data_IF_421948964041
#
_entry.id   IF_421948964041
#
_cell.length_a   1.000
_cell.length_b   1.000
_cell.length_c   1.000
_cell.angle_alpha   90.00
_cell.angle_beta   90.00
_cell.angle_gamma   90.00
#
_symmetry.space_group_name_H-M   'P 1'
#
loop_
_entity.id
_entity.type
_entity.pdbx_description
1 polymer ?
#
# COMPACT_ATOMS: atom_id res chain seq x y z
N UNK A 1 18.51 -4.38 -3.84
CA UNK A 1 16.92 -4.81 -3.33
C UNK A 1 17.20 -6.21 -3.46
N UNK A 2 16.76 -6.67 -1.87
CA UNK A 2 16.81 -8.18 -1.78
C UNK A 2 15.61 -8.90 -2.05
N UNK A 3 14.28 -8.00 -2.17
CA UNK A 3 12.88 -8.51 -2.58
C UNK A 3 12.44 -9.00 -1.50
N UNK A 4 13.17 -8.54 0.07
CA UNK A 4 12.02 -9.01 1.03
C UNK A 4 10.95 -8.07 1.79
N UNK A 5 11.01 -6.79 1.23
CA UNK A 5 9.60 -6.22 0.91
C UNK A 5 8.36 -6.82 0.31
N UNK A 6 8.15 -7.20 -1.00
CA UNK A 6 7.77 -7.72 -1.90
C UNK A 6 7.38 -8.74 -1.48
N UNK A 7 8.39 -9.61 -0.76
CA UNK A 7 7.93 -10.77 0.05
C UNK A 7 7.04 -10.73 1.67
N UNK A 8 7.72 -10.09 2.25
CA UNK A 8 6.65 -9.26 2.91
C UNK A 8 5.02 -8.95 2.53
N UNK A 9 4.92 -8.21 1.74
CA UNK A 9 3.78 -7.32 0.94
C UNK A 9 2.95 -8.98 0.71
N UNK A 10 3.70 -9.89 -0.50
CA UNK A 10 3.07 -11.24 -1.15
C UNK A 10 2.30 -12.12 0.39
N UNK A 11 3.23 -12.09 1.62
CA UNK A 11 2.46 -12.81 2.31
C UNK A 11 1.94 -12.35 3.33
N UNK A 12 1.65 -10.79 3.47
CA UNK A 12 0.37 -10.17 4.32
C UNK A 12 -0.86 -10.48 3.40
N UNK A 13 -0.82 -10.13 2.08
CA UNK A 13 -1.87 -10.38 1.09
C UNK A 13 -2.32 -11.76 1.07
N UNK A 14 -1.67 -13.10 1.07
CA UNK A 14 -1.89 -14.00 1.01
C UNK A 14 -2.71 -14.19 2.63
N UNK A 15 -2.43 -13.89 3.67
CA UNK A 15 -3.33 -13.84 4.49
C UNK A 15 -4.24 -13.47 5.42
N UNK A 16 -3.73 -11.98 4.18
CA UNK A 16 -5.47 -11.45 4.60
C UNK A 16 -6.70 -11.73 3.53
N UNK A 17 -5.77 -12.29 2.06
CA UNK A 17 -6.90 -13.46 1.32
C UNK A 17 -7.58 -14.88 2.37
N UNK A 18 -6.71 -15.26 2.87
CA UNK A 18 -7.01 -16.57 3.72
C UNK A 18 -8.44 -16.36 4.78
N UNK A 19 -7.89 -15.12 5.33
CA UNK A 19 -8.79 -14.03 6.28
C UNK A 19 -10.47 -13.64 5.89
N UNK A 20 -10.56 -13.69 4.67
CA UNK A 20 -11.29 -13.71 3.76
C UNK A 20 -11.59 -11.66 3.87
N UNK A 21 -10.73 -11.19 3.70
CA UNK A 21 -10.75 -9.78 3.56
C UNK A 21 -10.73 -9.37 2.39
N UNK A 22 -11.25 -8.18 1.92
CA UNK A 22 -11.80 -7.73 0.10
C UNK A 22 -10.29 -6.68 0.18
N UNK A 23 -9.79 -6.19 0.86
CA UNK A 23 -8.44 -5.12 0.29
C UNK A 23 -7.67 -5.00 1.49
N UNK A 24 -6.47 -4.64 1.31
CA UNK A 24 -5.59 -4.18 1.94
C UNK A 24 -5.37 -2.81 1.57
N UNK A 25 -5.24 -1.57 2.75
CA UNK A 25 -5.13 -0.06 2.37
C UNK A 25 -4.13 0.08 3.49
N UNK A 26 -3.56 1.15 3.01
CA UNK A 26 -2.06 2.00 3.76
C UNK A 26 -2.10 3.47 3.54
N UNK A 27 -1.24 3.75 4.39
CA UNK A 27 -0.86 5.53 4.43
C UNK A 27 0.50 6.02 4.22
N UNK A 28 0.70 6.41 4.00
CA UNK A 28 2.92 7.11 3.60
C UNK A 28 2.15 8.59 3.18
N UNK A 29 3.13 9.06 3.81
CA UNK A 29 3.72 10.61 3.23
C UNK A 29 3.44 10.70 1.33
N UNK A 30 2.91 12.17 1.40
CA UNK A 30 3.29 12.63 -0.04
C UNK A 30 4.05 12.31 -1.00
N UNK A 31 5.62 13.00 0.18
CA UNK A 31 6.88 12.90 -0.40
C UNK A 31 7.66 11.67 -0.41
N UNK A 32 6.96 10.49 0.28
CA UNK A 32 7.70 9.32 0.06
C UNK A 32 7.35 8.96 -1.06
N UNK A 33 7.69 9.40 -2.33
CA UNK A 33 7.80 9.06 -4.20
C UNK A 33 7.93 7.40 -4.08
N UNK A 34 9.06 7.04 -3.60
CA UNK A 34 9.68 5.90 -3.50
C UNK A 34 8.95 4.83 -2.90
N UNK A 35 8.01 5.10 -1.84
CA UNK A 35 6.99 3.93 -1.18
C UNK A 35 6.08 4.38 -1.94
N UNK A 36 5.46 5.45 -2.59
CA UNK A 36 3.72 5.21 -3.19
C UNK A 36 4.48 4.35 -4.34
N UNK A 37 5.33 4.63 -5.44
CA UNK A 37 6.00 3.55 -6.41
C UNK A 37 5.73 2.25 -6.34
N UNK A 38 6.52 2.21 -5.06
CA UNK A 38 6.66 0.52 -4.02
C UNK A 38 5.22 -0.13 -4.18
N UNK A 39 4.43 0.65 -3.66
CA UNK A 39 3.14 0.13 -3.28
C UNK A 39 2.43 0.20 -4.67
N UNK A 40 2.56 0.93 -5.66
CA UNK A 40 1.89 0.92 -7.24
C UNK A 40 2.18 -0.19 -7.71
N UNK A 41 3.65 -0.66 -8.23
CA UNK A 41 4.62 -1.90 -8.44
C UNK A 41 3.57 -3.01 -7.59
N UNK A 42 3.38 -3.62 -6.77
CA UNK A 42 2.22 -4.51 -5.98
C UNK A 42 0.68 -4.06 -6.42
N UNK A 43 0.48 -2.98 -7.31
CA UNK A 43 -1.06 -3.61 -7.45
C UNK A 43 -1.88 -2.31 -6.65
N UNK A 44 -1.53 -1.67 -5.71
CA UNK A 44 -2.11 -0.14 -4.79
C UNK A 44 -2.23 0.70 -5.48
N UNK A 45 -3.47 1.66 -5.42
CA UNK A 45 -4.00 2.48 -6.25
C UNK A 45 -4.29 3.49 -5.10
N UNK A 46 -3.94 4.80 -5.18
CA UNK A 46 -4.10 5.66 -4.66
C UNK A 46 -5.91 6.23 -4.54
N UNK A 47 -6.54 6.07 -3.53
CA UNK A 47 -7.89 6.67 -3.33
C UNK A 47 -8.32 7.31 -2.52
N UNK A 48 -7.21 8.01 -1.57
CA UNK A 48 -7.70 9.04 -0.59
C UNK A 48 -6.52 10.53 -0.49
N UNK A 49 -6.38 11.35 -0.73
CA UNK A 49 -5.26 12.32 0.21
C UNK A 49 -5.62 13.61 0.60
N UNK A 50 -5.41 13.42 2.02
CA UNK A 50 -5.86 14.51 3.38
C UNK A 50 -4.81 14.80 3.41
N UNK A 51 -4.97 15.99 3.45
CA UNK A 51 -4.25 17.45 4.52
C UNK A 51 -3.53 17.20 5.18
N UNK A 52 -1.51 17.54 5.74
CA UNK A 52 -1.30 17.18 6.89
C UNK A 52 -0.67 19.17 7.08
N UNK A 53 0.04 19.27 8.02
CA UNK A 53 0.92 20.50 8.31
C UNK A 53 1.84 20.58 7.59
N UNK A 54 2.29 19.22 6.95
CA UNK A 54 3.31 19.03 5.57
C UNK A 54 3.13 18.62 4.51
N UNK A 55 1.96 19.04 4.11
CA UNK A 55 1.68 18.63 2.55
C UNK A 55 0.37 17.28 2.73
N UNK A 56 0.32 16.04 2.36
CA UNK A 56 -0.19 15.36 2.15
C UNK A 56 -0.08 13.83 3.17
N UNK A 57 -1.21 13.13 3.55
CA UNK A 57 -0.97 11.41 3.68
C UNK A 57 -1.45 11.28 2.60
N UNK A 58 -1.39 10.24 1.95
CA UNK A 58 -1.78 8.94 0.72
C UNK A 58 -1.44 7.86 1.13
N UNK A 59 -3.55 7.86 0.85
CA UNK A 59 -3.70 6.76 1.15
C UNK A 59 -3.76 5.62 -0.55
N UNK A 60 -3.30 4.15 0.21
CA UNK A 60 -3.60 3.53 -1.03
C UNK A 60 -4.29 2.33 -1.09
N UNK A 61 -5.01 1.48 -1.49
CA UNK A 61 -5.89 0.03 -1.39
C UNK A 61 -5.38 -0.70 -2.48
N UNK A 62 -5.33 -1.51 -1.95
CA UNK A 62 -5.45 -2.90 -3.00
C UNK A 62 -6.12 -3.95 -3.31
N UNK A 63 -7.39 -4.33 -4.20
CA UNK A 63 -8.41 -5.40 -3.85
C UNK A 63 -7.85 -6.73 -3.65
N UNK A 64 -8.18 -7.59 -2.69
CA UNK A 64 -7.57 -9.21 -2.81
C UNK A 64 -8.51 -10.18 -3.36
N UNK A 65 -9.52 -9.43 -4.33
CA UNK A 65 -10.79 -10.41 -4.96
C UNK A 65 -9.76 -10.63 -5.78
#
# INVERSE_FOLDING_TARGET
RMGIGSSIMRFLEKKAKSLNFESIQLETDSDAKWAINFYRKHGYSIFQKDKNPWGYHVWLEKSLR
#
